data_IF_987867254742
#
_entry.id   IF_987867254742
#
_cell.length_a   1.000
_cell.length_b   1.000
_cell.length_c   1.000
_cell.angle_alpha   90.00
_cell.angle_beta   90.00
_cell.angle_gamma   90.00
#
_symmetry.space_group_name_H-M   'P 1'
#
loop_
_entity.id
_entity.type
_entity.pdbx_description
1 polymer ?
#
# COMPACT_ATOMS: atom_id res chain seq x y z
N UNK A 1 -30.81 -3.84 -2.20
CA UNK A 1 -30.12 -4.58 -1.69
C UNK A 1 -28.86 -5.35 -1.82
N UNK A 2 -28.01 -4.97 -1.93
CA UNK A 2 -26.19 -5.12 -2.36
C UNK A 2 -26.10 -5.92 -1.38
N UNK A 3 -26.01 -7.24 -0.60
CA UNK A 3 -25.04 -8.13 -0.64
C UNK A 3 -24.00 -7.67 -1.42
N UNK A 4 -22.97 -6.83 -1.35
CA UNK A 4 -21.46 -6.96 -1.74
C UNK A 4 -20.78 -8.14 -0.86
N UNK A 5 -20.63 -9.14 -1.58
CA UNK A 5 -19.81 -10.52 -0.98
C UNK A 5 -19.05 -10.04 -0.98
N UNK A 6 -17.80 -8.95 -0.69
CA UNK A 6 -16.17 -8.45 -0.45
C UNK A 6 -15.38 -9.60 -0.67
N UNK A 7 -15.84 -10.00 -2.20
CA UNK A 7 -14.71 -11.32 -2.11
C UNK A 7 -13.09 -10.48 -2.32
N UNK A 8 -12.09 -10.78 -1.59
CA UNK A 8 -10.93 -10.16 -1.49
C UNK A 8 -10.49 -10.39 -3.10
N UNK A 9 -9.40 -9.36 -3.48
CA UNK A 9 -8.64 -8.83 -4.26
C UNK A 9 -7.79 -9.02 -4.29
N UNK A 10 -7.09 -10.37 -5.43
CA UNK A 10 -5.67 -10.90 -5.32
C UNK A 10 -5.12 -9.33 -6.45
N UNK A 11 -4.27 -9.17 -5.57
CA UNK A 11 -3.07 -8.00 -5.93
C UNK A 11 -1.52 -9.12 -5.79
N UNK A 12 -1.20 -8.31 -7.29
CA UNK A 12 -0.08 -9.58 -7.63
C UNK A 12 0.92 -8.26 -8.08
N UNK A 13 2.06 -8.45 -8.05
CA UNK A 13 3.23 -7.49 -8.86
C UNK A 13 4.13 -8.24 -9.46
N UNK A 14 3.94 -7.50 -10.84
CA UNK A 14 4.99 -7.42 -11.78
C UNK A 14 5.74 -6.36 -12.08
N UNK A 15 6.94 -6.78 -12.23
CA UNK A 15 8.17 -5.57 -12.12
C UNK A 15 9.22 -5.76 -12.31
N UNK A 16 9.36 -6.42 -13.59
CA UNK A 16 10.67 -7.13 -14.10
C UNK A 16 12.14 -5.92 -14.44
N UNK A 17 11.63 -4.47 -15.07
CA UNK A 17 12.34 -3.81 -15.32
C UNK A 17 12.20 -3.11 -16.53
N UNK A 18 11.55 -4.02 -17.46
CA UNK A 18 11.04 -3.69 -18.72
C UNK A 18 10.02 -3.46 -19.15
N UNK A 19 9.08 -2.50 -19.41
CA UNK A 19 7.61 -2.43 -19.67
C UNK A 19 7.33 -3.42 -20.82
N UNK A 20 7.76 -4.00 -21.34
CA UNK A 20 7.44 -4.84 -22.74
C UNK A 20 7.54 -6.39 -22.12
N UNK A 21 8.10 -6.42 -21.47
CA UNK A 21 8.05 -7.69 -20.41
C UNK A 21 6.94 -8.20 -19.40
N UNK A 22 6.52 -6.62 -19.10
CA UNK A 22 5.82 -6.66 -17.69
C UNK A 22 4.22 -6.89 -18.71
N UNK A 23 4.19 -6.50 -19.64
CA UNK A 23 2.58 -6.55 -20.13
C UNK A 23 2.32 -7.94 -20.40
N UNK A 24 2.87 -9.04 -20.58
CA UNK A 24 2.88 -10.21 -20.94
C UNK A 24 2.48 -10.97 -19.76
N UNK A 25 3.45 -11.14 -19.02
CA UNK A 25 2.95 -11.23 -17.48
C UNK A 25 2.20 -10.39 -16.88
N UNK A 26 1.74 -9.37 -17.00
CA UNK A 26 0.54 -8.90 -16.56
C UNK A 26 -0.60 -9.15 -17.00
N UNK A 27 -1.03 -9.62 -18.22
CA UNK A 27 -2.06 -10.24 -19.09
C UNK A 27 -2.21 -11.31 -18.61
N UNK A 28 -0.73 -13.01 -18.26
CA UNK A 28 -0.96 -13.63 -17.97
C UNK A 28 -1.39 -13.82 -16.59
N UNK A 29 -0.59 -13.39 -15.67
CA UNK A 29 -1.58 -13.06 -14.10
C UNK A 29 -2.80 -12.67 -13.85
N UNK A 30 -3.43 -11.76 -14.80
CA UNK A 30 -5.02 -11.39 -14.70
C UNK A 30 -6.13 -12.67 -15.48
N UNK A 31 -5.64 -13.45 -16.49
CA UNK A 31 -6.15 -14.58 -16.73
C UNK A 31 -5.90 -15.63 -16.05
N UNK A 32 -4.48 -15.99 -14.90
CA UNK A 32 -4.83 -16.51 -13.87
C UNK A 32 -5.92 -16.10 -12.20
N UNK A 33 -6.37 -14.77 -12.78
CA UNK A 33 -6.88 -14.28 -11.66
C UNK A 33 -6.77 -13.46 -10.56
N UNK A 34 -5.38 -12.65 -11.34
CA UNK A 34 -5.26 -11.52 -10.35
C UNK A 34 -6.53 -10.80 -10.62
N UNK A 35 -6.55 -9.30 -9.85
CA UNK A 35 -7.41 -9.11 -10.18
C UNK A 35 -6.99 -7.50 -9.73
N UNK A 36 -5.64 -7.12 -8.94
CA UNK A 36 -4.65 -5.63 -9.34
C UNK A 36 -3.50 -6.17 -9.60
N UNK A 37 -2.87 -5.79 -10.50
CA UNK A 37 -1.64 -5.71 -11.06
C UNK A 37 -0.34 -4.27 -10.85
N UNK A 38 0.56 -4.95 -10.04
CA UNK A 38 1.40 -3.86 -9.54
C UNK A 38 2.86 -3.63 -10.74
N UNK A 39 2.69 -2.65 -11.05
CA UNK A 39 4.17 -2.20 -11.35
C UNK A 39 4.97 -1.36 -10.70
N UNK A 40 5.49 -1.68 -9.76
CA UNK A 40 6.21 -1.12 -8.64
C UNK A 40 7.44 -0.39 -9.65
N UNK A 41 7.35 1.28 -9.21
CA UNK A 41 8.39 2.11 -9.46
C UNK A 41 9.43 1.60 -8.87
N UNK A 42 10.80 1.65 -9.96
CA UNK A 42 12.02 1.45 -9.87
C UNK A 42 12.48 1.92 -8.49
N UNK A 43 13.54 1.27 -7.85
CA UNK A 43 13.91 1.68 -6.13
C UNK A 43 14.94 2.97 -6.37
N UNK A 44 16.13 3.03 -7.68
CA UNK A 44 16.57 4.24 -8.34
C UNK A 44 15.52 5.66 -8.37
N UNK A 45 14.43 5.57 -9.14
CA UNK A 45 13.61 6.32 -9.50
C UNK A 45 13.10 7.28 -7.80
N UNK A 46 12.99 6.41 -7.10
CA UNK A 46 12.24 6.98 -5.98
C UNK A 46 13.59 8.32 -5.51
N UNK A 47 14.43 8.22 -5.59
CA UNK A 47 15.27 9.95 -5.40
C UNK A 47 15.82 10.53 -6.66
N UNK A 48 15.10 10.03 -7.81
CA UNK A 48 15.16 11.64 -8.91
C UNK A 48 14.19 12.45 -8.23
N UNK A 49 14.64 13.57 -8.84
CA UNK A 49 13.70 15.13 -8.53
C UNK A 49 12.94 15.50 -9.98
N UNK A 50 13.00 14.17 -10.68
CA UNK A 50 12.14 14.42 -12.33
C UNK A 50 11.73 13.21 -12.50
N UNK A 51 10.82 12.85 -13.30
CA UNK A 51 9.52 11.84 -14.13
C UNK A 51 10.79 11.48 -15.18
N UNK A 52 11.00 10.50 -15.56
CA UNK A 52 12.04 9.80 -17.12
C UNK A 52 10.72 10.22 -17.93
N UNK A 53 11.07 10.03 -19.15
CA UNK A 53 10.35 9.91 -20.56
C UNK A 53 10.24 8.79 -21.19
N UNK A 54 9.35 8.70 -21.70
CA UNK A 54 9.39 7.39 -22.61
C UNK A 54 8.81 5.87 -21.85
N UNK A 55 8.89 4.87 -22.63
CA UNK A 55 8.95 3.38 -22.14
C UNK A 55 10.35 2.94 -21.81
N UNK A 56 10.21 2.15 -21.16
CA UNK A 56 11.21 1.90 -20.50
C UNK A 56 12.21 0.26 -20.93
N UNK A 57 13.15 -0.09 -20.78
CA UNK A 57 13.45 -1.30 -20.87
C UNK A 57 14.52 -1.92 -19.96
N UNK A 58 14.82 -0.58 -18.94
CA UNK A 58 16.23 -0.54 -17.69
C UNK A 58 14.78 -0.14 -16.52
N UNK A 59 15.38 -1.20 -15.62
CA UNK A 59 14.80 -0.90 -14.06
C UNK A 59 15.31 -1.88 -13.22
N UNK A 60 15.92 -1.32 -11.83
CA UNK A 60 16.25 -1.85 -10.87
C UNK A 60 15.47 -1.97 -9.95
N UNK A 61 15.42 -2.76 -9.41
CA UNK A 61 13.84 -3.39 -8.27
C UNK A 61 12.61 -2.72 -8.61
N UNK A 62 12.39 -2.84 -9.89
CA UNK A 62 10.92 -2.14 -10.16
C UNK A 62 11.18 -1.70 -11.75
N UNK A 63 10.13 -1.27 -12.30
CA UNK A 63 9.82 -0.27 -13.65
C UNK A 63 9.77 1.02 -13.56
N UNK A 64 10.21 1.75 -14.12
CA UNK A 64 9.83 3.07 -14.55
C UNK A 64 8.49 3.28 -14.44
N UNK A 65 8.32 4.42 -13.53
CA UNK A 65 7.01 5.27 -13.24
C UNK A 65 7.53 6.03 -14.35
N UNK A 66 6.35 6.02 -15.60
CA UNK A 66 6.78 6.91 -16.97
C UNK A 66 5.38 7.02 -17.52
N UNK A 67 4.71 8.26 -17.57
CA UNK A 67 3.67 8.36 -18.56
C UNK A 67 3.06 7.34 -19.50
N UNK A 68 4.07 7.10 -20.45
CA UNK A 68 4.21 5.95 -21.56
C UNK A 68 4.05 4.64 -20.80
N UNK A 69 4.64 4.48 -19.68
CA UNK A 69 5.11 3.00 -19.53
C UNK A 69 3.35 2.90 -18.47
N UNK A 70 2.86 3.61 -17.99
CA UNK A 70 1.27 3.69 -17.08
C UNK A 70 0.45 3.98 -18.68
N UNK A 71 0.87 4.15 -19.74
CA UNK A 71 -0.45 4.40 -20.97
C UNK A 71 -0.50 2.82 -21.55
N UNK A 72 1.30 2.20 -21.90
CA UNK A 72 1.12 0.88 -22.35
C UNK A 72 0.56 -0.45 -21.29
N UNK A 73 1.09 -0.43 -20.00
CA UNK A 73 0.40 -1.13 -19.18
C UNK A 73 -1.23 -0.87 -19.31
N UNK A 74 -1.52 0.05 -18.91
CA UNK A 74 -3.36 0.31 -18.80
C UNK A 74 -3.91 -0.13 -20.18
N UNK A 75 -3.35 0.42 -21.47
CA UNK A 75 -3.91 -0.47 -22.37
C UNK A 75 -3.96 -2.16 -22.60
N UNK A 76 -3.01 -2.17 -22.21
CA UNK A 76 -2.64 -4.05 -22.32
C UNK A 76 -3.47 -4.57 -20.89
N UNK A 77 -3.80 -4.06 -20.24
CA UNK A 77 -5.04 -4.51 -18.75
C UNK A 77 -6.27 -4.19 -19.71
N UNK A 78 -6.56 -3.18 -20.28
CA UNK A 78 -8.07 -3.26 -20.74
C UNK A 78 -8.30 -3.87 -21.86
N UNK A 79 -7.28 -4.54 -22.78
CA UNK A 79 -6.99 -5.45 -23.27
C UNK A 79 -7.67 -7.13 -22.78
N UNK A 80 -7.15 -7.65 -21.93
CA UNK A 80 -7.30 -8.70 -21.06
C UNK A 80 -8.52 -8.41 -20.29
N UNK A 81 -8.79 -6.87 -19.82
CA UNK A 81 -10.17 -7.32 -19.50
C UNK A 81 -11.69 -7.03 -20.18
N UNK A 82 -11.81 -7.26 -21.24
CA UNK A 82 -12.86 -7.12 -22.43
C UNK A 82 -12.51 -8.44 -22.62
N UNK A 83 -11.15 -9.23 -22.84
CA UNK A 83 -11.21 -10.91 -22.93
C UNK A 83 -11.69 -11.56 -21.90
N UNK A 84 -11.48 -11.01 -20.57
CA UNK A 84 -11.90 -12.07 -19.22
C UNK A 84 -13.61 -11.58 -18.86
N UNK A 85 -14.40 -10.51 -19.39
CA UNK A 85 -15.25 -9.87 -19.12
C UNK A 85 -14.99 -9.04 -17.62
N UNK A 86 -14.16 -8.88 -16.94
CA UNK A 86 -14.18 -8.39 -15.82
C UNK A 86 -12.92 -7.35 -15.21
N UNK A 87 -12.89 -6.12 -14.78
CA UNK A 87 -11.67 -5.17 -15.41
C UNK A 87 -10.90 -5.65 -14.02
N UNK A 88 -9.47 -5.14 -14.51
CA UNK A 88 -8.30 -5.56 -14.04
C UNK A 88 -7.54 -3.92 -13.35
N UNK A 89 -7.17 -4.03 -12.05
CA UNK A 89 -6.71 -2.54 -11.97
C UNK A 89 -5.05 -2.76 -12.29
N UNK A 90 -4.63 -1.67 -12.29
CA UNK A 90 -3.44 -0.85 -12.21
C UNK A 90 -3.13 -0.39 -11.08
N UNK A 91 -1.78 -0.53 -10.95
CA UNK A 91 -1.17 0.37 -9.21
C UNK A 91 0.11 0.96 -9.77
N UNK A 92 0.65 1.40 -8.99
CA UNK A 92 2.17 1.85 -9.02
C UNK A 92 2.56 2.52 -7.93
N UNK A 93 3.71 3.05 -7.93
CA UNK A 93 4.54 3.80 -6.61
C UNK A 93 4.21 5.52 -6.73
N UNK A 94 3.96 6.33 -6.00
CA UNK A 94 4.23 7.64 -5.66
C UNK A 94 4.41 7.76 -4.40
N UNK A 95 5.45 7.34 -3.83
CA UNK A 95 6.28 7.44 -2.77
C UNK A 95 7.60 7.61 -2.89
N UNK A 96 8.40 8.52 -2.47
CA UNK A 96 9.69 9.64 -2.38
C UNK A 96 9.73 10.46 -3.26
N UNK A 97 10.87 11.09 -4.20
CA UNK A 97 10.74 12.37 -4.59
C UNK A 97 9.94 12.49 -5.96
N UNK A 98 9.11 13.65 -6.73
CA UNK A 98 8.13 13.59 -7.28
C UNK A 98 6.85 12.99 -7.41
N UNK A 99 6.12 12.88 -6.05
CA UNK A 99 5.00 12.27 -5.69
C UNK A 99 4.01 12.72 -6.24
N UNK A 100 3.84 14.14 -6.59
CA UNK A 100 2.57 15.01 -7.77
C UNK A 100 2.56 14.31 -8.88
N UNK A 101 3.57 14.52 -9.27
CA UNK A 101 4.24 14.75 -10.47
C UNK A 101 3.32 13.12 -10.87
N UNK A 102 4.06 12.25 -10.22
CA UNK A 102 4.00 10.63 -10.77
C UNK A 102 2.04 10.76 -10.49
N UNK A 103 1.72 11.31 -9.28
CA UNK A 103 0.07 10.98 -8.83
C UNK A 103 -0.43 11.65 -10.13
N UNK A 104 -0.10 12.70 -10.63
CA UNK A 104 -0.80 13.64 -11.97
C UNK A 104 -1.15 12.48 -13.26
N UNK A 105 -0.01 12.19 -13.25
CA UNK A 105 0.12 10.72 -14.56
C UNK A 105 -0.57 9.70 -14.03
N UNK A 106 -0.42 8.65 -12.95
CA UNK A 106 -1.22 8.16 -12.37
C UNK A 106 -3.17 8.50 -12.70
N UNK A 107 -3.33 9.58 -12.56
CA UNK A 107 -5.04 10.19 -12.69
C UNK A 107 -4.78 10.16 -14.46
N UNK A 108 -4.29 10.97 -14.82
CA UNK A 108 -4.41 10.86 -16.25
C UNK A 108 -4.56 9.55 -17.24
N UNK A 109 -3.52 8.71 -17.04
CA UNK A 109 -3.53 7.46 -17.68
C UNK A 109 -4.73 6.58 -16.84
N UNK A 110 -5.65 6.96 -15.95
CA UNK A 110 -6.40 5.90 -15.03
C UNK A 110 -5.70 4.92 -14.58
N UNK A 111 -4.87 5.62 -13.67
CA UNK A 111 -4.39 3.92 -12.42
C UNK A 111 -5.54 4.06 -11.34
N UNK A 112 -6.01 2.90 -11.24
CA UNK A 112 -6.60 2.73 -9.61
C UNK A 112 -6.47 2.49 -8.44
N UNK A 113 -5.11 2.77 -8.29
CA UNK A 113 -4.48 2.82 -7.39
C UNK A 113 -2.95 3.10 -7.44
N UNK A 114 -2.13 3.93 -5.99
CA UNK A 114 -0.97 4.36 -6.20
C UNK A 114 -0.71 3.85 -4.23
N UNK A 115 0.66 3.79 -4.01
CA UNK A 115 1.28 3.16 -3.07
C UNK A 115 1.57 4.59 -2.61
N UNK A 116 1.04 4.94 -1.69
CA UNK A 116 1.36 6.89 -1.40
C UNK A 116 1.39 6.57 0.55
N UNK A 117 2.80 6.01 0.91
CA UNK A 117 2.71 6.00 2.34
C UNK A 117 2.91 7.25 3.51
N UNK A 118 2.74 7.38 4.30
CA UNK A 118 3.29 8.71 4.77
C UNK A 118 4.56 8.70 5.31
N UNK A 119 5.35 7.59 5.76
CA UNK A 119 6.45 7.53 6.21
C UNK A 119 7.06 6.44 5.13
N UNK A 120 6.63 5.71 4.13
CA UNK A 120 7.84 5.16 3.51
C UNK A 120 9.23 5.32 2.86
N UNK A 121 8.79 6.42 2.26
CA UNK A 121 10.05 7.68 1.48
C UNK A 121 10.88 7.90 2.67
N UNK A 122 10.68 8.59 3.76
CA UNK A 122 11.48 8.68 4.66
C UNK A 122 11.98 7.68 5.17
N UNK A 123 11.31 6.46 5.64
CA UNK A 123 12.37 5.80 6.45
C UNK A 123 13.18 4.56 6.09
N UNK A 124 12.61 4.13 4.11
CA UNK A 124 13.43 3.25 3.73
C UNK A 124 14.12 4.10 2.79
N UNK A 125 13.55 5.38 2.01
CA UNK A 125 14.75 6.14 0.87
C UNK A 125 15.36 7.10 1.35
N UNK A 126 15.20 7.47 2.67
CA UNK A 126 16.06 8.64 3.30
C UNK A 126 15.51 10.09 2.50
N UNK A 127 14.55 10.39 2.40
CA UNK A 127 14.01 11.92 1.97
C UNK A 127 13.52 12.49 3.07
N UNK A 128 13.49 13.91 3.01
CA UNK A 128 13.42 14.42 3.96
C UNK A 128 11.80 14.19 4.27
N UNK A 129 11.71 14.39 5.88
CA UNK A 129 10.49 14.10 6.07
C UNK A 129 9.34 15.32 5.86
N UNK A 130 10.00 16.67 5.69
CA UNK A 130 8.88 17.51 5.85
C UNK A 130 8.66 17.42 4.02
N UNK A 131 9.61 17.23 3.21
CA UNK A 131 9.51 17.33 1.99
C UNK A 131 8.66 16.16 1.67
N UNK A 132 8.79 14.92 2.58
CA UNK A 132 7.54 13.99 2.28
C UNK A 132 5.97 14.27 2.74
N UNK A 133 5.97 15.02 3.24
CA UNK A 133 4.43 15.07 3.83
C UNK A 133 3.65 16.64 2.97
N UNK A 134 4.86 17.70 2.37
CA UNK A 134 4.36 18.34 1.68
C UNK A 134 3.79 17.74 0.42
N UNK A 135 4.86 17.21 -0.61
CA UNK A 135 4.54 16.62 -1.59
C UNK A 135 3.36 15.58 -1.97
N UNK A 136 3.08 14.59 -0.65
CA UNK A 136 2.34 13.89 -0.11
C UNK A 136 0.92 14.33 0.10
N UNK A 137 0.92 15.53 0.86
CA UNK A 137 -0.62 16.18 0.64
C UNK A 137 -1.49 16.12 -0.39
N UNK A 138 -0.35 17.15 -1.44
CA UNK A 138 -0.13 17.54 -2.86
C UNK A 138 -1.00 16.00 -3.90
N UNK A 139 -0.25 14.96 -3.65
CA UNK A 139 -0.57 13.58 -4.34
C UNK A 139 -1.88 12.88 -3.98
N UNK A 140 -1.65 13.32 -2.34
CA UNK A 140 -3.38 12.84 -1.97
C UNK A 140 -4.40 13.75 -2.67
N UNK A 141 -4.39 15.03 -2.71
CA UNK A 141 -5.29 15.48 -3.02
C UNK A 141 -5.62 15.16 -4.78
N UNK A 142 -4.77 15.33 -5.50
CA UNK A 142 -4.87 14.38 -6.56
C UNK A 142 -5.73 12.99 -7.25
N UNK A 143 -4.63 12.35 -6.02
CA UNK A 143 -5.85 11.02 -6.01
C UNK A 143 -7.40 11.24 -5.41
N UNK A 144 -7.19 11.68 -4.40
CA UNK A 144 -8.74 12.17 -4.07
C UNK A 144 -10.08 11.89 -5.23
N UNK A 145 -9.22 13.21 -6.06
CA UNK A 145 -9.88 14.18 -7.42
C UNK A 145 -10.09 12.79 -8.29
N UNK A 146 -8.96 12.25 -8.66
CA UNK A 146 -9.01 11.40 -9.70
C UNK A 146 -9.78 9.79 -9.16
N UNK A 147 -10.39 9.67 -8.09
CA UNK A 147 -10.82 8.49 -7.86
C UNK A 147 -9.98 7.53 -7.39
N UNK A 148 -8.55 7.49 -7.32
CA UNK A 148 -7.61 6.80 -7.18
C UNK A 148 -7.46 6.36 -5.66
N UNK A 149 -7.07 5.04 -4.95
CA UNK A 149 -6.90 4.71 -4.00
C UNK A 149 -5.68 4.23 -3.83
N UNK A 150 -5.63 5.37 -2.79
CA UNK A 150 -3.77 4.91 -2.03
C UNK A 150 -3.88 3.73 -1.34
N UNK A 151 -2.47 2.90 -1.28
CA UNK A 151 -2.25 2.17 -0.68
C UNK A 151 -1.11 1.90 0.24
N UNK A 152 -0.96 1.87 1.31
CA UNK A 152 -0.19 2.10 2.36
C UNK A 152 1.30 0.96 2.46
N UNK A 153 2.20 1.23 3.45
CA UNK A 153 3.00 0.34 3.33
C UNK A 153 3.64 0.38 4.48
N UNK A 154 3.27 0.40 5.17
CA UNK A 154 3.21 0.45 7.14
C UNK A 154 3.78 -1.34 7.46
N UNK A 155 2.95 -1.87 6.98
CA UNK A 155 3.53 -3.43 7.05
C UNK A 155 5.21 -3.23 7.09
N UNK A 156 5.79 -2.60 5.51
CA UNK A 156 7.41 -2.57 5.26
C UNK A 156 7.92 -2.01 6.30
N UNK A 157 7.55 -1.03 7.33
CA UNK A 157 9.04 -0.67 8.29
C UNK A 157 9.01 -2.05 9.39
N UNK A 158 8.16 -2.79 9.72
CA UNK A 158 8.92 -4.25 10.49
C UNK A 158 9.86 -4.90 9.63
N UNK A 159 10.26 -4.98 8.46
CA UNK A 159 11.09 -5.57 8.04
C UNK A 159 12.49 -5.11 8.90
N UNK A 160 12.53 -3.78 9.18
CA UNK A 160 13.14 -3.09 9.91
C UNK A 160 12.98 -3.61 11.28
N UNK A 161 12.06 -3.84 12.05
CA UNK A 161 11.97 -3.69 13.42
C UNK A 161 10.95 -4.98 13.76
N UNK A 162 10.78 -5.48 15.03
CA UNK A 162 10.01 -6.76 15.44
C UNK A 162 8.30 -6.39 15.83
N UNK A 163 7.65 -7.52 14.79
CA UNK A 163 6.73 -7.21 14.35
C UNK A 163 5.99 -7.20 15.72
N UNK A 164 6.10 -8.79 16.80
CA UNK A 164 5.79 -8.69 18.36
C UNK A 164 5.69 -7.82 18.79
N UNK A 165 6.95 -7.19 18.64
CA UNK A 165 7.13 -6.40 20.12
C UNK A 165 6.40 -4.83 19.60
N UNK A 166 6.65 -4.22 18.34
CA UNK A 166 6.60 -2.90 17.63
C UNK A 166 5.41 -3.37 17.00
N UNK A 167 4.24 -4.18 16.98
CA UNK A 167 3.00 -3.83 16.06
C UNK A 167 2.24 -2.63 16.62
N UNK A 168 2.68 -1.74 17.55
CA UNK A 168 1.39 -0.90 17.83
C UNK A 168 1.81 0.42 17.01
N UNK A 169 3.36 0.36 16.52
CA UNK A 169 3.84 1.52 15.79
C UNK A 169 2.91 1.54 13.93
N UNK A 170 2.56 -0.22 13.63
CA UNK A 170 1.67 -0.17 12.24
C UNK A 170 0.16 0.76 12.78
N UNK A 171 0.14 0.12 13.76
CA UNK A 171 -1.39 0.63 14.06
C UNK A 171 -1.32 2.11 14.23
N UNK A 172 -0.47 2.89 14.71
CA UNK A 172 -0.71 4.17 14.92
C UNK A 172 -0.17 5.06 13.35
N UNK A 173 0.73 4.24 12.36
CA UNK A 173 0.54 4.81 11.49
C UNK A 173 -0.13 4.87 10.17
N UNK A 174 -1.09 3.92 10.74
CA UNK A 174 -2.27 3.74 10.11
C UNK A 174 -3.26 4.94 9.97
N UNK A 175 -3.54 4.65 11.58
CA UNK A 175 -4.33 6.58 11.91
C UNK A 175 -3.75 7.87 11.64
N UNK A 176 -2.04 7.65 11.42
CA UNK A 176 -1.54 8.50 10.56
C UNK A 176 -2.22 9.02 9.28
N UNK A 177 -1.94 7.61 8.60
CA UNK A 177 -2.05 7.74 7.15
C UNK A 177 -3.60 7.75 6.88
N UNK A 178 -4.51 7.16 7.46
CA UNK A 178 -5.94 7.75 7.43
C UNK A 178 -6.56 9.03 7.75
N UNK A 179 -5.48 9.82 8.99
CA UNK A 179 -5.87 10.97 8.72
C UNK A 179 -5.65 12.04 8.52
N UNK A 180 -4.07 11.70 7.74
CA UNK A 180 -3.60 12.64 6.52
C UNK A 180 -4.61 12.37 5.47
N UNK A 181 -4.86 11.47 5.13
CA UNK A 181 -6.11 10.81 4.05
C UNK A 181 -7.13 11.74 3.76
N UNK A 182 -7.83 11.57 4.89
CA UNK A 182 -9.06 12.90 4.79
C UNK A 182 -8.57 14.22 4.65
N UNK A 183 -7.98 14.79 5.11
CA UNK A 183 -7.28 15.90 5.26
C UNK A 183 -6.71 16.61 3.87
N UNK A 184 -6.59 16.07 3.16
CA UNK A 184 -6.53 15.58 1.59
C UNK A 184 -7.54 15.68 0.67
N UNK A 185 -8.92 14.96 1.67
CA UNK A 185 -9.95 14.89 0.65
C UNK A 185 -10.31 13.28 0.46
N UNK A 186 -9.34 12.52 0.94
CA UNK A 186 -9.85 10.53 0.58
C UNK A 186 -11.17 10.33 1.69
N UNK A 187 -11.55 9.66 0.98
CA UNK A 187 -12.80 8.75 1.30
C UNK A 187 -12.65 7.57 2.05
N UNK A 188 -13.09 7.12 2.63
CA UNK A 188 -12.84 5.65 3.36
C UNK A 188 -12.22 4.64 2.48
N UNK A 189 -13.79 4.40 1.55
CA UNK A 189 -13.13 3.97 0.86
C UNK A 189 -11.65 3.95 -0.71
N UNK A 190 -10.72 4.88 -0.57
CA UNK A 190 -9.97 5.32 -1.06
C UNK A 190 -8.49 5.12 0.05
N UNK A 191 -8.85 4.82 0.81
CA UNK A 191 -7.87 3.97 1.59
C UNK A 191 -7.17 2.75 2.35
N UNK A 192 -6.94 2.24 0.97
CA UNK A 192 -5.90 1.08 1.00
C UNK A 192 -4.93 0.82 2.17
N UNK A 193 -5.23 1.27 3.51
CA UNK A 193 -4.35 1.34 4.77
C UNK A 193 -3.42 -0.28 4.29
N UNK A 194 -2.50 -0.18 4.25
CA UNK A 194 -1.66 -1.89 4.64
C UNK A 194 -1.11 -2.22 5.63
N UNK A 195 -1.03 -3.28 6.13
CA UNK A 195 -1.16 -4.30 7.42
C UNK A 195 -0.64 -5.83 7.17
N UNK A 196 0.36 -6.06 7.66
CA UNK A 196 0.56 -7.41 8.00
C UNK A 196 1.61 -7.32 9.00
N UNK A 197 1.69 -8.20 10.02
CA UNK A 197 3.02 -8.12 10.99
C UNK A 197 3.82 -9.41 10.91
N UNK A 198 3.47 -9.98 11.98
CA UNK A 198 4.78 -11.31 11.54
C UNK A 198 4.73 -12.59 11.80
N UNK A 199 4.43 -13.65 11.03
CA UNK A 199 4.25 -15.12 11.39
C UNK A 199 5.60 -15.77 11.07
N UNK A 200 6.62 -15.68 12.63
CA UNK A 200 8.00 -15.85 12.73
C UNK A 200 7.81 -17.33 13.17
N UNK A 201 8.06 -18.26 12.42
CA UNK A 201 8.38 -19.84 12.75
C UNK A 201 8.82 -20.30 14.09
N UNK A 202 9.69 -19.59 14.33
CA UNK A 202 10.72 -19.56 16.25
C UNK A 202 9.48 -19.33 17.25
N UNK A 203 8.50 -18.29 17.31
CA UNK A 203 7.85 -18.13 18.11
C UNK A 203 6.25 -18.93 17.86
N UNK A 204 6.08 -19.76 19.01
CA UNK A 204 5.52 -20.61 19.76
C UNK A 204 3.94 -19.60 19.65
N UNK A 205 2.86 -19.85 18.47
CA UNK A 205 1.61 -19.31 18.05
C UNK A 205 1.70 -17.97 17.68
N UNK A 206 2.57 -17.94 17.10
CA UNK A 206 2.86 -16.22 16.15
C UNK A 206 2.01 -16.33 15.24
N UNK A 207 1.12 -17.05 14.67
CA UNK A 207 0.13 -17.16 13.82
C UNK A 207 -1.13 -16.28 14.63
N UNK A 208 -1.59 -16.72 15.53
CA UNK A 208 -2.17 -16.17 16.58
C UNK A 208 -2.25 -14.74 16.83
N UNK A 209 -1.00 -14.58 16.84
CA UNK A 209 -0.50 -13.27 17.23
C UNK A 209 -1.09 -12.32 15.90
N UNK A 210 -0.61 -12.78 14.61
CA UNK A 210 -0.62 -12.39 13.41
C UNK A 210 -2.47 -12.21 13.25
N UNK A 211 -3.13 -12.91 13.59
CA UNK A 211 -4.70 -13.22 13.44
C UNK A 211 -5.66 -12.03 14.33
N UNK A 212 -4.96 -11.72 15.68
CA UNK A 212 -4.93 -10.83 16.98
C UNK A 212 -5.33 -9.27 16.27
N UNK A 213 -3.93 -9.13 14.79
CA UNK A 213 -3.61 -7.81 14.46
C UNK A 213 -4.34 -7.61 13.35
N UNK A 214 -4.55 -8.92 12.49
CA UNK A 214 -5.78 -8.47 11.21
C UNK A 214 -6.85 -8.21 11.77
N UNK A 215 -7.26 -8.98 12.61
CA UNK A 215 -9.22 -8.42 13.20
C UNK A 215 -9.03 -7.21 13.88
N UNK A 216 -8.23 -6.38 14.69
CA UNK A 216 -7.95 -5.11 14.93
C UNK A 216 -8.03 -4.20 14.23
N UNK A 217 -7.43 -4.78 12.66
CA UNK A 217 -6.64 -3.63 12.17
C UNK A 217 -8.14 -3.49 11.07
N UNK A 218 -9.27 -4.52 10.77
CA UNK A 218 -10.76 -4.99 10.23
C UNK A 218 -11.32 -4.30 11.18
N UNK A 219 -11.31 -4.08 12.91
CA UNK A 219 -12.40 -3.95 13.82
C UNK A 219 -11.94 -2.28 13.39
N UNK A 220 -10.77 -1.60 13.44
CA UNK A 220 -10.35 -0.04 13.58
C UNK A 220 -10.75 0.58 12.20
N UNK A 221 -10.83 0.23 11.22
CA UNK A 221 -10.85 0.77 9.80
C UNK A 221 -12.34 -0.41 8.85
N UNK A 222 -13.42 -0.25 9.66
CA UNK A 222 -14.12 -1.29 8.79
C UNK A 222 -14.71 0.03 7.82
N UNK A 223 -14.15 0.41 7.07
CA UNK A 223 -14.89 1.29 5.84
C UNK A 223 -13.69 1.24 4.74
N UNK A 224 -12.28 0.93 4.93
CA UNK A 224 -11.29 1.13 4.23
C UNK A 224 -11.20 -0.31 3.83
N UNK A 225 -10.88 -0.33 2.15
CA UNK A 225 -10.11 -1.39 1.51
C UNK A 225 -8.95 -1.94 2.08
N UNK A 226 -8.52 -2.41 3.18
CA UNK A 226 -7.41 -2.66 3.75
C UNK A 226 -6.59 -3.70 2.82
N UNK A 227 -5.14 -3.17 2.77
CA UNK A 227 -4.08 -4.43 1.87
C UNK A 227 -3.73 -4.94 3.27
N UNK A 228 -3.48 -6.13 2.87
CA UNK A 228 -3.06 -7.07 3.51
C UNK A 228 -1.72 -8.07 2.74
N UNK A 229 -0.29 -8.02 3.54
CA UNK A 229 0.80 -8.61 2.57
C UNK A 229 1.68 -8.96 3.48
N UNK A 230 2.08 -9.96 2.94
CA UNK A 230 3.14 -10.99 4.20
C UNK A 230 4.54 -10.04 3.86
N UNK A 231 4.82 -9.79 5.09
CA UNK A 231 6.47 -9.49 5.15
C UNK A 231 7.53 -10.18 4.53
N UNK A 232 8.53 -9.53 3.85
CA UNK A 232 9.36 -10.65 3.86
C UNK A 232 10.86 -11.21 4.84
N UNK A 233 10.28 -10.46 5.90
CA UNK A 233 11.10 -10.65 6.50
C UNK A 233 11.93 -12.12 7.19
N UNK A 234 11.35 -13.78 7.08
CA UNK A 234 11.55 -14.77 7.47
C UNK A 234 11.53 -15.90 6.32
N UNK A 235 11.53 -14.98 4.91
CA UNK A 235 12.20 -15.24 3.80
C UNK A 235 13.38 -16.20 3.48
N UNK A 236 13.91 -17.41 3.35
CA UNK A 236 14.99 -17.55 4.16
C UNK A 236 15.48 -18.21 2.82
N UNK A 237 14.90 -18.05 1.73
CA UNK A 237 15.23 -18.85 0.08
C UNK A 237 14.80 -20.45 0.38
N UNK A 238 14.41 -21.27 1.60
CA UNK A 238 13.65 -22.11 1.29
C UNK A 238 12.43 -21.75 0.75
N UNK A 239 11.90 -22.33 -0.35
CA UNK A 239 11.43 -21.92 -1.35
C UNK A 239 9.35 -23.36 -0.90
N UNK A 240 9.87 -23.87 0.04
CA UNK A 240 8.86 -24.72 0.46
C UNK A 240 8.20 -24.19 1.74
N UNK A 241 8.91 -23.44 2.58
CA UNK A 241 8.80 -22.82 3.47
C UNK A 241 8.48 -21.33 3.57
N UNK A 242 8.93 -20.60 2.28
CA UNK A 242 8.42 -19.49 1.67
C UNK A 242 6.82 -19.87 1.24
N UNK A 243 6.70 -20.73 0.58
CA UNK A 243 5.15 -21.58 -0.19
C UNK A 243 4.18 -21.38 1.25
N UNK A 244 4.60 -22.02 1.87
CA UNK A 244 4.15 -22.16 3.45
C UNK A 244 3.98 -20.98 4.14
N UNK A 245 4.70 -19.78 4.52
CA UNK A 245 4.54 -19.10 4.93
C UNK A 245 3.38 -17.93 4.28
N UNK A 246 3.27 -17.90 2.90
CA UNK A 246 2.62 -17.65 1.95
C UNK A 246 1.05 -17.42 2.23
N UNK A 247 0.91 -19.14 2.46
CA UNK A 247 -0.31 -19.90 2.43
C UNK A 247 -1.35 -19.06 4.01
N UNK A 248 -0.46 -19.56 4.94
CA UNK A 248 -0.50 -18.57 5.95
C UNK A 248 -0.92 -17.36 5.87
N UNK A 249 -0.58 -16.89 5.29
CA UNK A 249 -0.62 -14.84 5.54
C UNK A 249 -1.79 -14.94 4.96
N UNK A 250 -2.17 -15.84 3.40
CA UNK A 250 -3.56 -16.14 2.60
C UNK A 250 -5.01 -15.92 3.05
N UNK A 251 -4.01 -17.43 4.10
CA UNK A 251 -5.24 -17.61 5.37
C UNK A 251 -5.88 -16.93 6.50
N UNK A 252 -4.64 -15.75 6.95
CA UNK A 252 -5.29 -14.83 7.72
C UNK A 252 -5.63 -13.79 7.01
N UNK A 253 -5.52 -13.39 5.84
CA UNK A 253 -6.60 -12.69 4.71
C UNK A 253 -7.63 -12.99 5.23
N UNK A 254 -8.61 -14.11 4.53
CA UNK A 254 -9.29 -14.91 4.11
C UNK A 254 -9.91 -14.94 5.60
N UNK A 255 -9.77 -15.24 6.69
CA UNK A 255 -10.15 -15.54 7.88
C UNK A 255 -10.50 -14.01 8.79
N UNK A 256 -9.88 -13.12 7.67
CA UNK A 256 -9.99 -11.65 8.85
C UNK A 256 -10.74 -10.75 7.71
N UNK A 257 -11.49 -11.15 7.16
CA UNK A 257 -12.09 -10.43 5.62
C UNK A 257 -10.99 -9.08 5.09
N UNK A 258 -10.19 -9.31 4.78
CA UNK A 258 -8.92 -8.62 4.16
C UNK A 258 -9.61 -8.15 2.95
N UNK A 259 -9.92 -6.66 2.53
CA UNK A 259 -10.43 -6.53 1.42
C UNK A 259 -9.40 -6.71 -0.07
N UNK A 260 -8.03 -6.43 -0.12
CA UNK A 260 -6.97 -6.65 -0.71
C UNK A 260 -6.05 -7.92 -0.55
N UNK A 261 -5.97 -8.65 -0.88
CA UNK A 261 -4.69 -9.44 -0.65
C UNK A 261 -3.66 -9.03 -1.61
N UNK A 262 -2.62 -8.93 -1.15
CA UNK A 262 -1.43 -8.81 -1.57
C UNK A 262 -0.38 -10.07 -1.85
N UNK A 263 -0.49 -10.98 -2.82
CA UNK A 263 -0.06 -12.49 -2.81
C UNK A 263 1.87 -12.42 -2.86
N UNK A 264 2.44 -12.99 -1.67
CA UNK A 264 3.74 -13.27 -1.66
C UNK A 264 3.88 -14.75 -2.40
N UNK A 265 5.32 -14.32 -3.06
CA UNK A 265 5.77 -15.57 -3.44
C UNK A 265 7.00 -15.85 -3.20
N UNK A 266 6.95 -17.35 -3.25
CA UNK A 266 7.73 -18.78 -2.22
C UNK A 266 9.66 -18.00 -3.00
N UNK A 267 9.78 -17.56 -3.89
CA UNK A 267 11.07 -16.95 -4.35
C UNK A 267 11.89 -15.25 -4.04
N UNK A 268 10.68 -14.85 -3.40
CA UNK A 268 11.04 -13.36 -2.56
C UNK A 268 12.28 -13.30 -1.80
N UNK A 269 13.43 -12.64 -2.24
CA UNK A 269 14.83 -12.38 -1.25
C UNK A 269 15.72 -13.07 -2.29
N UNK A 270 15.41 -13.94 -3.15
CA UNK A 270 16.43 -14.85 -3.71
C UNK A 270 16.53 -14.23 -4.96
N UNK A 271 15.29 -13.99 -5.78
CA UNK A 271 15.63 -13.35 -7.20
C UNK A 271 14.03 -12.73 -7.45
N UNK A 272 14.21 -12.29 -8.49
CA UNK A 272 13.36 -11.31 -9.05
C UNK A 272 12.09 -12.92 -9.49
N UNK A 273 11.23 -12.27 -9.34
CA UNK A 273 10.08 -13.77 -9.66
C UNK A 273 9.84 -13.84 -10.91
N UNK A 274 9.85 -15.17 -11.46
CA UNK A 274 9.73 -15.78 -12.57
C UNK A 274 8.03 -15.12 -12.95
N UNK A 275 7.38 -15.88 -14.05
CA UNK A 275 5.80 -15.94 -14.38
C UNK A 275 5.34 -17.65 -13.45
N UNK A 276 6.36 -18.51 -13.70
CA UNK A 276 6.22 -19.81 -12.88
C UNK A 276 5.30 -19.29 -11.07
N UNK A 277 6.52 -18.55 -10.94
CA UNK A 277 6.35 -18.11 -9.42
C UNK A 277 5.11 -17.41 -8.49
N UNK A 278 4.88 -16.48 -10.21
CA UNK A 278 3.17 -15.91 -10.02
C UNK A 278 1.99 -16.65 -10.16
N UNK A 279 2.54 -17.96 -10.91
CA UNK A 279 1.29 -18.79 -11.24
C UNK A 279 1.54 -19.21 -10.00
N UNK A 280 2.38 -20.39 -9.51
CA UNK A 280 1.80 -21.01 -8.31
C UNK A 280 1.74 -19.82 -6.71
N UNK A 281 1.89 -18.46 -6.63
CA UNK A 281 1.02 -17.76 -5.61
C UNK A 281 0.08 -17.70 -5.86
N UNK A 282 -0.77 -17.22 -6.94
CA UNK A 282 -2.29 -17.45 -7.59
C UNK A 282 -2.80 -18.77 -7.37
N UNK A 283 -2.36 -19.62 -7.70
CA UNK A 283 -2.81 -20.99 -7.23
C UNK A 283 -2.49 -21.04 -5.84
N UNK A 284 -1.49 -20.35 -5.02
CA UNK A 284 -1.70 -20.62 -3.69
C UNK A 284 -2.79 -20.35 -2.60
N UNK A 285 -2.83 -18.75 -3.45
CA UNK A 285 -3.99 -17.81 -2.55
C UNK A 285 -5.61 -18.42 -3.07
N UNK A 286 -5.29 -19.13 -4.27
CA UNK A 286 -6.99 -19.41 -4.76
C UNK A 286 -7.58 -20.58 -4.31
N UNK A 287 -6.25 -22.08 -3.44
CA UNK A 287 -6.77 -22.79 -3.02
C UNK A 287 -6.55 -22.55 -1.63
N UNK A 288 -6.30 -21.60 -0.66
CA UNK A 288 -6.69 -20.73 0.27
C UNK A 288 -8.45 -20.80 0.85
N UNK A 289 -8.66 -19.83 -0.47
CA UNK A 289 -9.70 -19.24 -0.45
C UNK A 289 -10.67 -20.29 -0.82
N UNK A 290 -10.72 -20.84 -2.45
CA UNK A 290 -11.60 -22.07 -2.10
C UNK A 290 -11.67 -23.27 -1.40
N UNK A 291 -10.77 -23.68 -0.31
CA UNK A 291 -10.55 -24.39 1.11
C UNK A 291 -11.28 -23.78 2.25
N UNK A 292 -10.94 -22.61 2.61
CA UNK A 292 -11.32 -22.03 3.73
C UNK A 292 -12.16 -20.54 3.71
N UNK A 293 -12.86 -20.57 2.55
CA UNK A 293 -13.23 -19.31 2.31
C UNK A 293 -14.47 -18.66 3.16
N UNK A 294 -15.44 -19.91 3.77
CA UNK A 294 -16.62 -19.68 4.70
C UNK A 294 -16.30 -19.74 6.45
N UNK A 295 -14.66 -20.57 6.37
CA UNK A 295 -14.67 -20.82 7.55
C UNK A 295 -14.61 -19.98 8.62
N UNK A 296 -14.53 -18.57 8.48
CA UNK A 296 -14.33 -17.36 9.45
C UNK A 296 -15.93 -17.02 10.01
N UNK A 297 -16.67 -18.01 9.50
CA UNK A 297 -18.36 -17.74 9.64
C UNK A 297 -18.65 -18.51 11.12
N UNK A 298 -17.83 -19.60 11.04
CA UNK A 298 -17.91 -20.96 11.61
C UNK A 298 -17.35 -20.81 13.44
N UNK A 299 -16.61 -19.78 13.30
CA UNK A 299 -15.49 -19.16 14.65
C UNK A 299 -15.73 -17.81 15.11
N UNK A 300 -15.36 -17.61 15.95
CA UNK A 300 -15.37 -15.99 16.87
C UNK A 300 -14.41 -16.39 18.00
N UNK A 301 -13.51 -14.88 17.88
CA UNK A 301 -12.46 -15.37 18.71
C UNK A 301 -12.97 -15.29 20.06
N UNK A 302 -13.07 -15.91 21.38
CA UNK A 302 -13.34 -15.84 22.55
C UNK A 302 -12.94 -14.09 23.31
N UNK A 303 -13.83 -14.04 24.02
CA UNK A 303 -14.03 -12.33 24.69
C UNK A 303 -12.88 -12.35 25.66
N UNK A 304 -12.67 -13.46 26.32
CA UNK A 304 -11.43 -13.82 27.27
C UNK A 304 -9.90 -14.60 26.58
N UNK A 305 -10.42 -15.04 25.35
CA UNK A 305 -8.80 -15.60 24.91
C UNK A 305 -8.01 -14.65 24.29
N UNK A 306 -7.02 -15.37 23.81
CA UNK A 306 -5.70 -14.70 23.49
C UNK A 306 -5.61 -13.91 22.53
N UNK A 307 -5.94 -13.72 21.42
CA UNK A 307 -6.97 -13.01 20.40
C UNK A 307 -7.30 -11.57 20.78
N UNK A 308 -8.46 -11.96 21.42
CA UNK A 308 -8.43 -10.31 22.04
C UNK A 308 -7.61 -9.77 23.26
N UNK A 309 -7.16 -10.39 24.18
CA UNK A 309 -5.89 -10.17 24.91
C UNK A 309 -4.77 -9.34 24.18
N UNK A 310 -4.69 -10.01 23.27
CA UNK A 310 -3.41 -9.51 22.59
C UNK A 310 -3.39 -8.29 21.39
N UNK A 311 -4.95 -8.29 21.24
CA UNK A 311 -5.54 -6.58 20.22
C UNK A 311 -5.73 -5.83 21.35
N UNK A 312 -5.97 -6.12 22.34
CA UNK A 312 -6.48 -5.12 23.75
C UNK A 312 -5.08 -4.26 23.61
N UNK A 313 -4.21 -5.50 24.24
CA UNK A 313 -2.80 -4.77 24.28
C UNK A 313 -1.78 -3.84 22.96
N UNK A 314 -2.21 -4.34 22.36
CA UNK A 314 -1.77 -3.47 20.97
C UNK A 314 -2.38 -2.01 20.96
N UNK A 315 -3.84 -2.07 20.62
CA UNK A 315 -4.50 -0.99 21.08
C UNK A 315 -4.35 0.06 22.58
N UNK A 316 -3.97 -0.50 23.35
CA UNK A 316 -3.34 0.22 24.13
C UNK A 316 -1.95 0.90 24.16
N UNK A 317 -1.05 0.53 23.60
CA UNK A 317 0.01 0.56 23.28
C UNK A 317 0.46 1.64 22.28
N UNK A 318 -0.91 1.35 21.40
CA UNK A 318 -1.03 2.05 20.08
C UNK A 318 -1.49 3.94 20.72
N UNK A 319 -2.56 3.65 21.79
CA UNK A 319 -2.68 4.94 22.13
C UNK A 319 -1.90 5.54 23.27
N UNK A 320 -0.86 5.04 24.19
CA UNK A 320 -0.09 5.22 24.54
C UNK A 320 1.19 6.14 23.72
N UNK A 321 1.38 5.78 22.46
CA UNK A 321 2.28 6.24 21.32
C UNK A 321 1.54 7.09 21.28
N UNK A 322 0.61 7.21 20.85
CA UNK A 322 -0.13 8.87 20.03
C UNK A 322 -0.23 9.56 21.23
N UNK A 323 -0.28 9.29 22.57
CA UNK A 323 -0.35 10.69 23.42
C UNK A 323 1.70 10.92 23.45
N UNK A 324 2.22 9.80 23.38
CA UNK A 324 3.30 10.78 22.94
C UNK A 324 3.90 11.66 21.92
N UNK A 325 3.13 11.12 20.88
CA UNK A 325 3.49 12.10 19.43
C UNK A 325 2.35 13.49 19.38
N UNK A 326 1.59 13.23 20.47
CA UNK A 326 0.87 14.54 20.56
C UNK A 326 1.26 15.28 21.83
N UNK A 327 2.44 15.16 22.47
CA UNK A 327 3.25 15.83 23.13
C UNK A 327 4.41 16.18 22.50
N UNK A 328 4.99 15.39 22.28
CA UNK A 328 6.56 15.54 21.67
C UNK A 328 6.46 16.20 19.83
N UNK A 329 5.43 15.59 19.19
CA UNK A 329 5.47 16.00 18.00
C UNK A 329 6.02 14.56 16.69
N UNK A 330 5.32 14.43 15.86
CA UNK A 330 5.75 13.57 15.31
C UNK A 330 6.86 13.68 14.17
N UNK A 331 7.09 14.55 13.99
CA UNK A 331 8.52 15.03 13.53
C UNK A 331 9.66 14.35 14.27
N UNK A 332 9.45 14.68 15.41
CA UNK A 332 10.02 14.23 17.02
C UNK A 332 10.47 12.53 16.89
N UNK A 333 9.37 12.17 16.59
CA UNK A 333 8.87 10.72 17.10
C UNK A 333 9.59 9.74 15.88
N UNK A 334 9.62 10.18 14.53
CA UNK A 334 10.60 9.85 13.03
C UNK A 334 12.06 10.24 13.64
N UNK A 335 12.22 11.64 14.40
CA UNK A 335 13.84 11.90 14.59
C UNK A 335 14.79 10.66 15.22
N UNK A 336 13.57 10.35 16.33
CA UNK A 336 13.99 8.95 17.47
C UNK A 336 14.17 7.66 17.12
N UNK A 337 13.56 7.32 15.75
CA UNK A 337 13.19 6.48 15.07
C UNK A 337 12.07 5.57 15.53
N UNK A 338 10.99 5.99 16.35
CA UNK A 338 9.65 5.07 16.68
C UNK A 338 9.46 4.57 15.61
N UNK A 339 9.00 4.82 14.29
CA UNK A 339 8.52 3.64 13.45
C UNK A 339 9.59 2.85 12.61
N UNK A 340 10.56 2.49 13.15
CA UNK A 340 11.37 1.82 12.82
C UNK A 340 13.00 2.54 12.83
N UNK A 341 13.82 1.29 13.07
CA UNK A 341 14.98 1.02 13.89
C UNK A 341 16.26 2.07 12.92
N UNK A 342 15.64 3.09 12.18
CA UNK A 342 16.06 3.93 11.29
C UNK A 342 15.48 5.71 12.03
N UNK A 343 16.75 5.97 12.27
CA UNK A 343 16.60 7.64 12.82
C UNK A 343 15.98 8.75 11.46
N UNK A 344 15.54 9.50 11.37
CA UNK A 344 15.24 10.62 10.29
C UNK A 344 14.97 12.00 10.45
N UNK A 345 15.99 12.58 11.07
CA UNK A 345 15.78 14.09 11.73
C UNK A 345 15.22 15.38 10.52
N UNK A 346 14.70 16.14 10.91
CA UNK A 346 13.93 16.94 9.67
C UNK A 346 14.47 17.62 8.94
N UNK A 347 15.82 17.91 9.26
CA UNK A 347 16.61 18.76 9.13
C UNK A 347 17.71 18.08 8.27
N UNK A 348 17.07 16.77 8.05
CA UNK A 348 18.21 15.84 7.14
C UNK A 348 17.44 15.73 5.65
N UNK A 349 18.34 14.41 5.06
CA UNK A 349 17.76 13.64 4.10
C UNK A 349 17.78 13.84 2.86
N UNK A 350 17.43 13.28 1.56
CA UNK A 350 17.18 14.15 0.49
C UNK A 350 16.03 14.95 0.16
N UNK A 351 16.05 15.87 -1.09
CA UNK A 351 14.94 16.70 -1.40
C UNK A 351 14.75 17.88 -0.43
N UNK A 352 15.91 18.36 0.95
CA UNK A 352 15.15 18.98 1.76
C UNK A 352 15.67 20.85 1.18
N UNK A 353 16.22 20.63 0.27
CA UNK A 353 16.65 22.20 -0.62
C UNK A 353 15.38 22.42 -1.47
N UNK A 354 14.79 21.51 -1.60
CA UNK A 354 13.00 21.82 -2.21
C UNK A 354 12.11 21.98 -1.35
N UNK A 355 12.29 22.01 -0.24
CA UNK A 355 11.38 22.05 1.12
C UNK A 355 11.16 24.09 0.79
N UNK A 356 9.84 24.55 0.40
CA UNK A 356 9.95 26.07 0.57
C UNK A 356 8.47 26.14 0.67
N UNK A 357 8.30 27.72 1.42
CA UNK A 357 7.15 28.12 2.14
C UNK A 357 6.23 28.51 0.74
N UNK A 358 4.38 27.61 1.13
CA UNK A 358 3.56 27.69 0.19
C UNK A 358 3.09 29.17 0.56
N UNK A 359 3.01 29.98 -0.90
CA UNK A 359 2.49 31.48 -0.65
C UNK A 359 0.74 30.77 -0.14
N UNK A 360 -0.09 32.11 0.29
CA UNK A 360 -1.54 32.10 0.46
C UNK A 360 -2.28 32.16 -0.89
N UNK A 361 -3.33 30.72 -0.81
CA UNK A 361 -4.11 30.80 -2.10
C UNK A 361 -3.49 30.16 -3.28
N UNK A 362 -2.41 29.69 -2.72
CA UNK A 362 -2.00 28.59 -3.67
C UNK A 362 -2.45 27.24 -3.97
N UNK A 363 -3.17 27.01 -5.55
CA UNK A 363 -3.84 26.52 -6.00
C UNK A 363 -3.09 24.87 -6.50
N UNK A 364 -3.22 23.56 -6.19
CA UNK A 364 -2.50 22.47 -7.07
C UNK A 364 -3.11 22.78 -8.81
N UNK A 365 -1.87 22.91 -9.62
CA UNK A 365 -2.55 22.91 -10.72
C UNK A 365 -2.88 21.69 -11.60
N UNK A 366 -2.63 20.37 -10.71
CA UNK A 366 -3.10 19.19 -11.50
C UNK A 366 -4.35 18.98 -11.31
N UNK A 367 -5.01 19.37 -10.65
CA UNK A 367 -6.39 19.40 -10.51
C UNK A 367 -6.96 19.68 -11.14
N UNK A 368 -6.67 21.34 -12.07
CA UNK A 368 -7.07 21.76 -13.23
C UNK A 368 -7.01 21.01 -14.59
N UNK A 369 -6.34 20.35 -14.34
CA UNK A 369 -5.70 19.56 -15.43
C UNK A 369 -6.46 18.19 -15.49
N UNK A 370 -6.98 17.65 -14.75
CA UNK A 370 -7.50 16.55 -14.04
C UNK A 370 -8.63 17.21 -14.69
N UNK A 371 -9.22 17.81 -14.34
CA UNK A 371 -11.19 18.58 -13.94
C UNK A 371 -11.18 19.02 -16.05
N UNK A 372 -10.09 19.31 -16.27
CA UNK A 372 -9.94 19.62 -17.81
C UNK A 372 -10.23 18.48 -18.68
N UNK A 373 -9.88 17.44 -18.22
CA UNK A 373 -9.40 16.30 -19.14
C UNK A 373 -10.53 15.26 -18.70
N UNK A 374 -11.09 15.70 -17.31
CA UNK A 374 -13.15 14.80 -17.19
C UNK A 374 -13.44 15.58 -16.64
N UNK A 375 -14.35 16.56 -17.13
CA UNK A 375 -15.48 17.59 -17.02
C UNK A 375 -16.66 16.47 -16.22
N UNK A 376 -16.87 15.32 -16.56
CA UNK A 376 -18.09 14.39 -16.24
C UNK A 376 -17.81 14.51 -14.28
N UNK A 377 -16.39 14.37 -13.73
CA UNK A 377 -16.07 13.96 -12.68
C UNK A 377 -16.12 15.28 -11.48
N UNK A 378 -15.77 16.20 -12.55
CA UNK A 378 -15.66 17.73 -12.05
C UNK A 378 -17.32 18.15 -11.33
N UNK A 379 -18.34 17.70 -11.91
CA UNK A 379 -19.86 17.91 -11.61
C UNK A 379 -20.12 17.09 -10.05
N UNK A 380 -19.06 15.92 -9.34
CA UNK A 380 -19.35 14.80 -8.46
C UNK A 380 -18.57 15.82 -6.97
N UNK A 381 -17.82 16.31 -7.10
CA UNK A 381 -17.10 16.93 -5.99
C UNK A 381 -17.61 18.37 -5.38
N UNK A 382 -18.09 18.51 -5.97
CA UNK A 382 -18.69 20.27 -5.14
C UNK A 382 -19.93 19.83 -3.79
N UNK A 383 -19.12 19.22 -3.15
CA UNK A 383 -19.25 19.71 -1.22
C UNK A 383 -18.28 19.71 -0.40
N UNK A 384 -17.25 19.95 -0.13
CA UNK A 384 -16.24 19.91 0.81
C UNK A 384 -15.34 21.17 0.84
N UNK A 385 -15.77 22.90 0.78
CA UNK A 385 -15.00 23.62 1.28
C UNK A 385 -15.32 24.32 2.13
N UNK A 386 -15.22 23.52 3.61
CA UNK A 386 -14.85 24.38 4.76
C UNK A 386 -13.83 25.24 5.15
N UNK A 387 -13.33 26.36 4.74
CA UNK A 387 -12.40 26.97 5.66
C UNK A 387 -12.18 26.94 6.92
N UNK A 388 -10.62 26.16 7.49
CA UNK A 388 -10.06 26.04 8.31
C UNK A 388 -9.45 27.45 8.95
N UNK A 389 -9.51 28.13 9.61
CA UNK A 389 -8.68 29.30 10.63
C UNK A 389 -7.25 29.19 10.89
N UNK A 390 -6.61 30.14 10.46
CA UNK A 390 -5.26 29.92 10.56
C UNK A 390 -4.55 29.27 11.58
#
# INVERSE_FOLDING_TARGET
EHEMCIRARVYLIVATGDIYEDIPQAQAAAREGADVVAVIRSTGQSLLDFVPEGATREGYAGTYATRENFRLMRSALDEVSRELGRYVRLTNYASGLCMPEIATLAGLERLDMMLNDCMYGIIFRDINPRRTFIDQRFSRQIHARAGIVINTGEDNYLTTADAVDAAHTVIVSQLLNERFGHEAGLADAQLGLGHAFEIDPAIPGSFRLELAHAQLVRELFPGAPLKYMPPTKHMTGNIFNGYLLDAFFNLAGVLTGQSIILIGMMTEGIHTPWLSDRDLALENVRYVRDACGSLAEDFMPRPDGMLVQRAKQVLSESVDLLGRIADDGLLNAIAEGTFGVTRRPPDGGKGLDGVVPRAGGYVNPAIEILDAENPDAACSGGAAGQEVPA
#
